data_IF_862747751783
#
_entry.id   IF_862747751783
#
_cell.length_a   1.000
_cell.length_b   1.000
_cell.length_c   1.000
_cell.angle_alpha   90.00
_cell.angle_beta   90.00
_cell.angle_gamma   90.00
#
_symmetry.space_group_name_H-M   'P 1'
#
loop_
_entity.id
_entity.type
_entity.pdbx_description
1 polymer ?
#
# COMPACT_ATOMS: atom_id res chain seq x y z
N UNK A 1 -12.54 -9.09 -5.79
CA UNK A 1 -12.64 -10.96 -6.22
C UNK A 1 -13.19 -11.52 -7.14
N UNK A 2 -14.23 -11.17 -7.31
CA UNK A 2 -14.95 -11.74 -7.94
C UNK A 2 -14.51 -11.60 -9.84
N UNK A 3 -13.89 -10.70 -10.19
CA UNK A 3 -13.51 -10.32 -10.94
C UNK A 3 -11.73 -10.96 -11.79
N UNK A 4 -11.30 -11.71 -10.72
CA UNK A 4 -10.08 -12.61 -10.82
C UNK A 4 -10.62 -13.85 -11.15
N UNK A 5 -11.39 -14.59 -10.52
CA UNK A 5 -12.55 -15.58 -10.67
C UNK A 5 -12.59 -15.93 -12.20
N UNK A 6 -13.17 -15.09 -12.64
CA UNK A 6 -13.76 -15.44 -13.88
C UNK A 6 -12.54 -14.85 -14.95
N UNK A 7 -11.54 -13.99 -14.87
CA UNK A 7 -10.44 -13.96 -15.92
C UNK A 7 -9.41 -15.50 -15.85
N UNK A 8 -9.43 -16.16 -14.88
CA UNK A 8 -8.86 -17.25 -14.50
C UNK A 8 -9.31 -18.40 -15.45
N UNK A 9 -10.66 -18.49 -15.17
CA UNK A 9 -11.67 -19.20 -15.64
C UNK A 9 -11.67 -19.50 -16.72
N UNK A 10 -11.49 -17.79 -17.75
CA UNK A 10 -11.54 -17.74 -19.18
C UNK A 10 -10.15 -17.91 -19.92
N UNK A 11 -8.95 -17.81 -18.81
CA UNK A 11 -8.00 -17.67 -19.80
C UNK A 11 -7.61 -19.53 -19.23
N UNK A 12 -7.99 -20.30 -18.22
CA UNK A 12 -8.11 -21.79 -18.72
C UNK A 12 -8.84 -22.23 -19.53
N UNK A 13 -9.60 -21.94 -20.22
CA UNK A 13 -10.58 -22.54 -21.04
C UNK A 13 -10.12 -21.98 -22.50
N UNK A 14 -9.64 -20.80 -22.47
CA UNK A 14 -9.21 -20.56 -23.71
C UNK A 14 -7.81 -21.59 -24.05
N UNK A 15 -7.21 -21.61 -23.03
CA UNK A 15 -5.38 -22.59 -23.17
C UNK A 15 -6.15 -23.49 -23.79
N UNK A 16 -6.98 -24.57 -23.08
CA UNK A 16 -7.17 -25.93 -23.36
C UNK A 16 -7.87 -26.05 -24.50
N UNK A 17 -8.26 -25.29 -25.31
CA UNK A 17 -8.86 -25.09 -26.86
C UNK A 17 -8.04 -25.24 -27.89
N UNK A 18 -6.70 -24.32 -27.36
CA UNK A 18 -5.81 -23.74 -27.95
C UNK A 18 -4.63 -25.28 -28.02
N UNK A 19 -4.76 -25.84 -27.21
CA UNK A 19 -3.67 -27.12 -27.09
C UNK A 19 -3.91 -28.51 -27.98
N UNK A 20 -5.25 -28.10 -28.29
CA UNK A 20 -5.46 -29.33 -29.90
C UNK A 20 -4.89 -28.67 -30.87
N UNK A 21 -5.01 -27.16 -30.88
CA UNK A 21 -4.77 -27.19 -32.72
C UNK A 21 -2.82 -27.32 -32.19
N UNK A 22 -2.34 -27.13 -31.56
CA UNK A 22 -1.04 -26.99 -31.30
C UNK A 22 -0.26 -28.03 -32.03
N UNK A 23 -0.83 -29.88 -31.18
CA UNK A 23 -0.47 -30.97 -31.84
C UNK A 23 -0.81 -31.09 -33.17
N UNK A 24 -1.33 -30.64 -33.93
CA UNK A 24 -1.71 -30.91 -35.46
C UNK A 24 -0.40 -29.93 -36.21
N UNK A 25 -0.15 -29.10 -36.36
CA UNK A 25 1.22 -27.99 -36.74
C UNK A 25 2.64 -28.86 -37.06
N UNK A 26 2.85 -28.73 -38.06
CA UNK A 26 4.16 -29.36 -38.93
C UNK A 26 5.55 -29.12 -38.00
N UNK A 27 5.79 -27.65 -37.16
CA UNK A 27 6.81 -27.21 -36.43
C UNK A 27 6.07 -26.73 -34.95
N UNK A 28 6.42 -27.57 -34.60
CA UNK A 28 5.37 -27.08 -33.04
C UNK A 28 6.21 -26.13 -32.59
N UNK A 29 7.80 -25.87 -32.64
CA UNK A 29 8.89 -25.39 -31.94
C UNK A 29 8.53 -23.61 -32.11
N UNK A 30 8.83 -23.42 -33.47
CA UNK A 30 8.61 -22.45 -33.61
C UNK A 30 7.29 -21.29 -33.63
N UNK A 31 6.08 -22.05 -33.62
CA UNK A 31 4.78 -22.13 -32.88
C UNK A 31 5.26 -21.49 -31.46
N UNK A 32 5.79 -22.25 -30.76
CA UNK A 32 5.84 -21.85 -29.50
C UNK A 32 6.48 -20.43 -29.18
N UNK A 33 7.27 -20.12 -29.72
CA UNK A 33 8.04 -19.19 -29.58
C UNK A 33 7.94 -17.98 -29.80
N UNK A 34 7.02 -17.67 -31.01
CA UNK A 34 6.15 -16.80 -31.42
C UNK A 34 4.38 -16.61 -30.66
N UNK A 35 4.54 -17.46 -30.01
CA UNK A 35 3.25 -17.52 -29.30
C UNK A 35 3.91 -16.81 -27.37
N UNK A 36 4.87 -17.50 -27.46
CA UNK A 36 5.60 -16.72 -26.16
C UNK A 36 5.98 -15.41 -26.49
N UNK A 37 6.09 -14.87 -27.22
CA UNK A 37 6.93 -13.23 -27.94
C UNK A 37 5.10 -12.72 -28.18
N UNK A 38 4.01 -13.53 -28.55
CA UNK A 38 3.01 -12.31 -28.53
C UNK A 38 2.27 -12.26 -27.47
N UNK A 39 2.35 -13.18 -26.47
CA UNK A 39 1.60 -13.24 -25.02
C UNK A 39 2.56 -12.03 -24.47
N UNK A 40 3.82 -11.91 -24.39
CA UNK A 40 4.75 -10.59 -23.69
C UNK A 40 4.09 -9.33 -24.07
N UNK A 41 3.84 -9.29 -25.06
CA UNK A 41 3.50 -7.85 -25.77
C UNK A 41 2.40 -7.47 -25.68
N UNK A 42 1.09 -8.14 -25.71
CA UNK A 42 -0.27 -7.91 -25.07
C UNK A 42 -0.23 -7.99 -24.00
N UNK A 43 0.19 -8.11 -22.68
CA UNK A 43 0.13 -7.90 -21.35
C UNK A 43 0.34 -6.61 -20.69
N UNK A 44 -1.01 -5.85 -20.94
CA UNK A 44 -0.97 -4.17 -20.37
C UNK A 44 -0.27 -4.44 -18.57
N UNK A 45 1.02 -3.72 -18.69
CA UNK A 45 1.31 -3.43 -17.42
C UNK A 45 0.70 -3.14 -16.31
N UNK A 46 -0.18 -3.80 -15.48
CA UNK A 46 -1.01 -3.12 -14.39
C UNK A 46 -0.10 -1.85 -13.70
N UNK A 47 0.22 -0.93 -14.04
CA UNK A 47 0.98 0.11 -13.21
C UNK A 47 0.04 0.42 -11.83
N UNK A 48 0.26 0.04 -10.64
CA UNK A 48 -0.56 0.49 -9.61
C UNK A 48 -0.21 2.41 -9.63
N UNK A 49 -0.64 2.82 -9.52
CA UNK A 49 -0.60 4.48 -9.61
C UNK A 49 -0.63 4.79 -8.21
N UNK A 50 0.32 5.25 -7.09
CA UNK A 50 0.38 5.66 -5.67
C UNK A 50 0.03 6.38 -5.64
N UNK A 51 -1.70 6.63 -5.39
CA UNK A 51 -2.18 8.00 -4.86
C UNK A 51 -1.58 8.59 -4.01
N UNK A 52 -1.13 9.58 -4.27
CA UNK A 52 -0.49 10.32 -2.79
C UNK A 52 -1.28 11.00 -2.20
N UNK A 53 -1.32 10.87 -0.88
CA UNK A 53 -2.48 11.26 -0.16
C UNK A 53 -2.71 12.60 0.04
N UNK A 54 -3.66 13.47 0.75
CA UNK A 54 -3.93 14.64 0.22
C UNK A 54 -3.08 15.41 1.55
N UNK A 55 -2.80 16.53 0.82
CA UNK A 55 -1.83 17.40 2.02
C UNK A 55 -2.04 17.32 3.65
N UNK A 56 -3.30 17.50 4.16
CA UNK A 56 -3.83 17.30 5.30
C UNK A 56 -3.24 15.87 5.98
N UNK A 57 -3.49 14.89 5.22
CA UNK A 57 -2.91 13.23 5.78
C UNK A 57 -1.62 13.36 5.63
N UNK A 58 -0.58 13.98 4.54
CA UNK A 58 0.49 13.76 4.82
C UNK A 58 1.21 14.61 5.82
N UNK A 59 0.54 15.65 6.22
CA UNK A 59 0.91 16.51 7.16
C UNK A 59 0.98 15.89 8.72
N UNK A 60 -0.43 14.86 8.54
CA UNK A 60 -0.54 13.85 9.65
C UNK A 60 0.47 13.06 9.69
N UNK A 61 0.90 12.15 8.67
CA UNK A 61 1.73 11.28 8.74
C UNK A 61 3.27 11.41 8.94
N UNK A 62 3.48 12.66 8.79
CA UNK A 62 4.81 13.64 9.12
C UNK A 62 4.76 13.47 10.44
N UNK A 63 3.92 14.13 11.27
CA UNK A 63 4.05 14.55 12.54
C UNK A 63 3.88 13.35 13.02
N UNK A 64 2.82 12.16 12.60
CA UNK A 64 2.57 11.20 13.32
C UNK A 64 3.89 10.16 13.74
N UNK A 65 4.94 10.19 12.64
CA UNK A 65 6.22 9.32 12.44
C UNK A 65 7.18 10.17 13.72
N UNK A 66 7.50 11.62 13.45
CA UNK A 66 8.16 12.23 14.73
C UNK A 66 7.55 11.70 16.22
N UNK A 67 5.91 11.66 16.45
CA UNK A 67 6.00 10.99 17.21
C UNK A 67 6.05 9.98 18.32
N UNK A 68 5.99 9.09 17.15
CA UNK A 68 6.97 7.54 17.07
C UNK A 68 8.03 7.42 17.47
N UNK A 69 8.51 7.75 16.57
CA UNK A 69 10.17 7.99 16.67
C UNK A 69 10.67 8.73 18.51
N UNK A 70 9.96 9.63 18.80
CA UNK A 70 10.24 10.12 19.91
C UNK A 70 9.72 9.60 21.45
N UNK A 71 8.36 8.68 21.07
CA UNK A 71 8.25 7.29 22.02
C UNK A 71 8.76 6.46 22.15
N UNK A 72 10.07 6.18 21.01
CA UNK A 72 10.91 5.07 20.86
C UNK A 72 12.11 5.62 21.54
N UNK A 73 12.37 6.72 22.01
CA UNK A 73 13.12 7.67 22.11
C UNK A 73 13.39 7.83 23.98
N UNK A 74 12.08 7.73 24.01
CA UNK A 74 11.43 7.23 25.86
C UNK A 74 12.19 6.66 26.44
N UNK A 75 13.26 6.48 27.20
CA UNK A 75 13.42 5.32 28.56
C UNK A 75 13.75 6.22 29.91
N UNK A 76 13.16 4.75 31.01
CA UNK A 76 13.08 5.42 32.26
C UNK A 76 14.66 6.19 32.66
N UNK A 77 15.82 5.68 32.03
CA UNK A 77 16.95 5.71 32.56
C UNK A 77 18.04 7.36 31.64
N UNK A 78 17.11 7.84 31.08
CA UNK A 78 17.48 9.00 30.45
C UNK A 78 17.72 10.27 31.58
N UNK A 79 18.61 10.96 31.73
CA UNK A 79 18.81 12.11 32.27
C UNK A 79 18.07 12.91 32.11
N UNK A 80 18.20 13.66 33.02
CA UNK A 80 16.90 14.64 32.91
C UNK A 80 16.92 15.66 31.98
N UNK A 81 18.08 16.50 31.42
CA UNK A 81 18.17 17.29 30.68
C UNK A 81 17.32 16.53 29.10
N UNK A 82 18.07 15.10 28.60
CA UNK A 82 17.12 14.60 27.55
C UNK A 82 15.72 14.75 27.89
N UNK A 83 15.01 14.09 28.72
CA UNK A 83 13.48 13.88 29.38
C UNK A 83 13.29 15.51 28.89
N UNK A 84 13.55 16.46 29.39
CA UNK A 84 13.39 17.84 29.19
C UNK A 84 12.98 17.74 27.45
N UNK A 85 13.94 17.63 26.79
CA UNK A 85 14.36 18.00 25.69
C UNK A 85 13.20 17.05 24.52
N UNK A 86 13.13 15.63 24.92
CA UNK A 86 11.64 15.21 24.72
C UNK A 86 10.94 15.28 25.10
N UNK A 87 10.29 15.76 26.04
CA UNK A 87 8.91 16.33 26.42
C UNK A 87 8.75 18.10 25.50
N UNK A 88 9.99 18.81 25.30
CA UNK A 88 9.53 19.96 24.64
C UNK A 88 9.11 19.20 23.05
N UNK A 89 10.06 18.82 22.26
CA UNK A 89 9.90 18.26 20.82
C UNK A 89 8.92 17.53 20.91
N UNK A 90 8.13 16.50 22.16
CA UNK A 90 6.88 15.63 21.90
C UNK A 90 5.68 16.69 22.22
N UNK A 91 5.83 17.94 22.96
CA UNK A 91 5.17 18.72 23.34
C UNK A 91 4.71 19.55 21.74
N UNK A 92 5.89 19.66 20.96
CA UNK A 92 5.73 20.60 19.62
C UNK A 92 4.70 20.12 18.76
N UNK A 93 5.26 18.68 18.61
CA UNK A 93 4.56 18.15 17.37
C UNK A 93 3.15 17.04 18.21
N UNK A 94 3.35 16.47 19.01
CA UNK A 94 2.41 15.95 19.57
C UNK A 94 0.88 15.93 20.08
N UNK A 95 0.92 17.13 20.95
CA UNK A 95 0.17 17.61 21.56
C UNK A 95 -1.31 17.87 21.05
N UNK A 96 -1.67 17.55 19.50
CA UNK A 96 -2.67 17.84 19.45
C UNK A 96 -3.29 16.29 18.09
N UNK A 97 -2.13 15.54 18.31
CA UNK A 97 -1.57 14.34 17.20
C UNK A 97 -3.14 13.55 16.70
N UNK A 98 -3.66 13.28 18.59
CA UNK A 98 -5.27 12.83 18.18
C UNK A 98 -6.23 13.27 17.90
N UNK A 99 -6.41 14.30 18.41
CA UNK A 99 -7.20 15.20 18.24
C UNK A 99 -7.24 15.48 16.04
N UNK A 100 -6.50 15.65 15.91
CA UNK A 100 -6.31 15.78 14.61
C UNK A 100 -6.45 14.36 13.65
N UNK A 101 -6.03 13.11 14.33
CA UNK A 101 -6.36 11.61 14.11
C UNK A 101 -8.10 11.71 14.06
N UNK A 102 -8.68 11.81 14.59
CA UNK A 102 -10.04 11.38 15.54
C UNK A 102 -10.71 12.67 14.02
N UNK A 103 -10.53 13.73 13.69
CA UNK A 103 -10.86 14.83 12.83
C UNK A 103 -10.78 14.49 11.11
N UNK A 104 -9.52 14.01 10.74
CA UNK A 104 -9.03 13.02 9.67
C UNK A 104 -9.75 11.70 9.62
N UNK A 105 -10.13 11.16 10.84
CA UNK A 105 -10.94 10.05 10.53
C UNK A 105 -12.28 9.76 10.36
N UNK A 106 -12.72 10.90 10.94
CA UNK A 106 -14.25 11.24 10.53
C UNK A 106 -14.53 12.00 9.07
N UNK A 107 -13.20 12.88 8.59
CA UNK A 107 -13.10 13.44 7.31
C UNK A 107 -13.40 12.67 5.79
N UNK A 108 -11.93 11.32 5.80
CA UNK A 108 -11.59 10.05 5.21
C UNK A 108 -12.66 8.60 5.74
N UNK A 109 -13.96 8.68 6.87
CA UNK A 109 -14.30 7.81 7.31
C UNK A 109 -14.94 6.54 5.87
N UNK A 110 -15.15 7.08 4.85
CA UNK A 110 -15.58 6.10 3.71
C UNK A 110 -14.38 6.00 2.52
N UNK A 111 -12.90 6.48 2.70
CA UNK A 111 -12.05 6.32 1.92
C UNK A 111 -11.23 4.98 2.14
N UNK A 112 -11.31 3.96 1.17
CA UNK A 112 -10.64 2.63 1.20
C UNK A 112 -9.19 2.47 1.67
N UNK A 113 -8.74 3.89 1.03
CA UNK A 113 -7.27 4.22 0.52
C UNK A 113 -6.91 5.17 1.80
N UNK A 114 -7.27 5.72 2.29
CA UNK A 114 -6.67 6.78 3.03
C UNK A 114 -7.06 6.37 4.85
N UNK A 115 -8.00 5.80 4.93
CA UNK A 115 -8.63 5.76 6.15
C UNK A 115 -7.38 4.62 7.09
N UNK A 116 -7.11 3.50 5.78
CA UNK A 116 -6.41 2.56 6.83
C UNK A 116 -4.61 3.60 7.18
N UNK A 117 -4.49 4.53 6.21
CA UNK A 117 -3.10 5.45 6.48
C UNK A 117 -3.22 5.99 7.84
N UNK A 118 -4.12 6.78 8.19
CA UNK A 118 -4.52 6.94 9.28
C UNK A 118 -4.70 6.24 10.39
N UNK A 119 -5.54 5.09 10.13
CA UNK A 119 -5.49 4.34 11.25
C UNK A 119 -4.26 3.03 11.78
N UNK A 120 -3.32 3.79 10.59
CA UNK A 120 -2.02 2.61 11.16
C UNK A 120 -1.15 3.55 12.15
N UNK A 121 -1.91 4.43 13.00
CA UNK A 121 -0.67 4.97 13.65
C UNK A 121 -1.60 4.93 15.45
N UNK A 122 -1.33 4.36 16.32
CA UNK A 122 -1.92 3.87 17.72
C UNK A 122 -0.87 5.45 18.52
N UNK A 123 -1.50 6.02 19.17
CA UNK A 123 -0.71 6.56 20.03
C UNK A 123 -1.29 6.58 22.11
N UNK A 124 -1.71 5.80 22.20
CA UNK A 124 -2.36 4.94 23.21
C UNK A 124 -2.34 5.47 24.58
N UNK A 125 -3.67 6.52 24.47
CA UNK A 125 -4.36 7.02 25.63
C UNK A 125 -5.61 6.66 25.94
#
# INVERSE_FOLDING_TARGET
MRVIKNLLVQVFQTALENAALFKKRRHPETFILIFQIMTALVFPTITMAADTPPADVTAFIHDAEICQYLAGEWDGTLPDARKKDLTAETGAHCATIDARQKILRRKYRHSKNILPKINAYDFGY
#
